data_IF_455863433673
#
_entry.id   IF_455863433673
#
_cell.length_a   1.000
_cell.length_b   1.000
_cell.length_c   1.000
_cell.angle_alpha   90.00
_cell.angle_beta   90.00
_cell.angle_gamma   90.00
#
_symmetry.space_group_name_H-M   'P 1'
#
loop_
_entity.id
_entity.type
_entity.pdbx_description
1 polymer ?
#
# COMPACT_ATOMS: atom_id res chain seq x y z
N UNK A 1 -10.00 -15.34 3.36
CA UNK A 1 -10.24 -13.80 3.44
C UNK A 1 -10.17 -12.67 2.13
N UNK A 2 -11.83 -12.35 1.89
CA UNK A 2 -11.34 -11.68 0.68
C UNK A 2 -10.87 -10.14 0.62
N UNK A 3 -10.28 -9.24 -0.49
CA UNK A 3 -9.08 -8.53 -0.02
C UNK A 3 -9.80 -7.11 0.47
N UNK A 4 -11.24 -7.16 1.12
CA UNK A 4 -12.29 -6.27 1.63
C UNK A 4 -11.89 -4.76 0.37
N UNK A 5 -11.69 -4.99 -0.60
CA UNK A 5 -11.81 -3.78 -1.98
C UNK A 5 -14.10 -3.56 -1.90
N UNK A 6 -14.67 -2.78 -1.18
CA UNK A 6 -16.30 -2.42 -2.07
C UNK A 6 -16.05 -2.59 -3.68
N UNK A 7 -17.04 -3.40 -3.99
CA UNK A 7 -16.85 -2.93 -5.60
C UNK A 7 -16.91 -1.77 -6.24
N UNK A 8 -16.05 -1.40 -6.98
CA UNK A 8 -15.94 -0.05 -7.74
C UNK A 8 -15.26 1.02 -6.79
N UNK A 9 -14.15 0.61 -6.22
CA UNK A 9 -13.46 1.30 -5.47
C UNK A 9 -11.89 1.90 -6.66
N UNK A 10 -12.03 1.56 -7.72
CA UNK A 10 -11.67 1.80 -8.81
C UNK A 10 -12.13 2.72 -9.65
N UNK A 11 -13.10 3.04 -9.34
CA UNK A 11 -14.19 3.89 -10.59
C UNK A 11 -14.31 3.39 -11.78
N UNK A 12 -15.50 3.76 -12.65
CA UNK A 12 -15.67 4.00 -14.02
C UNK A 12 -15.36 5.08 -14.71
N UNK A 13 -14.51 5.90 -14.28
CA UNK A 13 -14.37 7.12 -14.98
C UNK A 13 -13.21 8.26 -13.98
N UNK A 14 -12.32 7.73 -13.90
CA UNK A 14 -10.88 8.83 -13.74
C UNK A 14 -10.07 9.58 -14.74
N UNK A 15 -11.76 10.04 -15.93
CA UNK A 15 -11.23 11.26 -16.85
C UNK A 15 -11.12 12.88 -16.10
N UNK A 16 -11.49 12.92 -15.10
CA UNK A 16 -10.65 14.04 -14.65
C UNK A 16 -9.50 14.53 -13.91
N UNK A 17 -9.37 15.17 -14.19
CA UNK A 17 -7.49 15.84 -13.78
C UNK A 17 -8.31 16.19 -12.13
N UNK A 18 -7.59 15.60 -11.27
CA UNK A 18 -7.97 15.50 -9.87
C UNK A 18 -6.51 16.09 -9.30
N UNK A 19 -6.61 16.65 -8.13
CA UNK A 19 -5.61 16.75 -7.51
C UNK A 19 -4.79 15.48 -6.83
N UNK A 20 -5.09 14.53 -6.59
CA UNK A 20 -4.56 12.88 -6.68
C UNK A 20 -4.05 12.46 -7.65
N UNK A 21 -4.32 13.06 -8.81
CA UNK A 21 -4.12 12.28 -10.03
C UNK A 21 -2.21 11.56 -10.15
N UNK A 22 -1.51 12.81 -9.59
CA UNK A 22 -0.03 12.33 -9.65
C UNK A 22 0.31 11.07 -8.61
N UNK A 23 -0.43 11.73 -7.11
CA UNK A 23 -0.56 10.33 -6.03
C UNK A 23 -0.60 9.17 -6.21
N UNK A 24 -1.88 9.36 -6.97
CA UNK A 24 -2.38 7.73 -7.76
C UNK A 24 -1.35 7.25 -8.60
N UNK A 25 -0.84 8.05 -9.73
CA UNK A 25 0.45 7.50 -10.76
C UNK A 25 1.56 6.96 -9.89
N UNK A 26 1.83 7.74 -8.76
CA UNK A 26 3.23 7.07 -8.42
C UNK A 26 2.74 5.71 -7.67
N UNK A 27 1.84 5.71 -6.96
CA UNK A 27 1.02 4.62 -5.86
C UNK A 27 1.78 3.38 -7.15
N UNK A 28 0.54 3.68 -8.11
CA UNK A 28 0.77 2.81 -9.05
C UNK A 28 2.07 2.35 -10.06
N UNK A 29 2.25 2.78 -10.33
CA UNK A 29 3.92 2.75 -10.61
C UNK A 29 4.62 2.04 -9.65
N UNK A 30 4.81 2.70 -8.19
CA UNK A 30 5.36 2.09 -6.82
C UNK A 30 5.08 0.41 -6.99
N UNK A 31 3.60 0.34 -7.04
CA UNK A 31 3.20 -1.29 -7.07
C UNK A 31 3.30 -1.93 -8.27
N UNK A 32 3.58 -1.40 -9.53
CA UNK A 32 3.98 -2.31 -10.73
C UNK A 32 5.69 -2.85 -9.99
N UNK A 33 6.39 -1.73 -10.12
CA UNK A 33 8.10 -1.87 -9.83
C UNK A 33 8.10 -2.81 -8.89
N UNK A 34 7.30 -3.00 -7.66
CA UNK A 34 7.30 -3.60 -6.68
C UNK A 34 7.14 -5.29 -7.14
N UNK A 35 5.93 -5.52 -8.02
CA UNK A 35 5.76 -6.54 -8.55
C UNK A 35 6.23 -7.16 -9.38
N UNK A 36 6.92 -6.37 -10.14
CA UNK A 36 8.00 -6.59 -10.99
C UNK A 36 9.38 -7.20 -10.67
N UNK A 37 9.70 -6.96 -9.38
CA UNK A 37 11.06 -7.22 -8.24
C UNK A 37 11.79 -6.09 -9.00
N UNK A 38 11.70 -4.76 -9.73
CA UNK A 38 12.30 -3.78 -9.92
C UNK A 38 12.82 -3.09 -8.62
N UNK A 39 11.91 -3.24 -7.57
CA UNK A 39 12.00 -2.32 -6.30
C UNK A 39 12.02 -3.75 -5.08
N UNK A 40 13.31 -3.90 -4.38
CA UNK A 40 13.50 -4.50 -3.26
C UNK A 40 12.12 -4.08 -2.02
N UNK A 41 12.00 -4.95 -1.32
CA UNK A 41 10.94 -4.59 0.09
C UNK A 41 11.34 -3.08 0.63
N UNK A 42 12.35 -2.70 0.91
CA UNK A 42 12.46 -2.07 1.89
C UNK A 42 12.52 -0.72 0.95
N UNK A 43 13.15 -0.84 -0.03
CA UNK A 43 12.55 0.76 -1.10
C UNK A 43 11.25 1.13 -1.37
N UNK A 44 10.91 -0.67 -1.66
CA UNK A 44 9.15 0.26 -2.26
C UNK A 44 8.66 0.68 -0.27
N UNK A 45 8.98 0.01 0.53
CA UNK A 45 8.23 0.73 1.75
C UNK A 45 8.30 2.18 1.66
N UNK A 46 9.64 2.29 2.01
CA UNK A 46 10.00 3.93 1.78
C UNK A 46 9.16 5.15 1.25
N UNK A 47 9.02 4.68 -0.12
CA UNK A 47 8.58 5.45 -1.41
C UNK A 47 6.77 5.13 -1.01
N UNK A 48 6.39 4.55 -0.73
CA UNK A 48 5.01 4.02 -0.32
C UNK A 48 4.75 5.36 0.84
N UNK A 49 5.63 5.14 1.76
CA UNK A 49 5.52 6.10 2.87
C UNK A 49 5.27 7.10 2.28
N UNK A 50 6.49 7.73 1.58
CA UNK A 50 6.11 8.99 0.87
C UNK A 50 4.79 9.22 0.52
N UNK A 51 4.20 8.80 -0.31
CA UNK A 51 3.26 8.54 -1.09
C UNK A 51 2.40 8.66 -0.22
N UNK A 52 2.47 8.13 0.72
CA UNK A 52 1.38 8.15 1.77
C UNK A 52 1.31 9.48 2.67
N UNK A 53 2.34 10.20 2.86
CA UNK A 53 2.26 11.09 3.37
C UNK A 53 2.01 12.28 2.92
N UNK A 54 1.85 12.13 1.20
CA UNK A 54 1.13 13.05 0.05
C UNK A 54 0.25 13.27 0.11
N UNK A 55 -0.14 11.57 0.29
CA UNK A 55 -1.59 11.27 0.10
C UNK A 55 -2.55 12.35 1.11
N UNK A 56 -1.94 11.83 2.35
CA UNK A 56 -3.07 12.07 3.73
C UNK A 56 -2.97 13.75 3.76
N UNK A 57 -1.89 14.36 2.96
CA UNK A 57 -1.54 15.74 3.62
C UNK A 57 -2.96 16.50 2.16
N UNK A 58 -3.23 15.82 0.93
CA UNK A 58 -3.80 16.49 -0.17
C UNK A 58 -5.36 16.12 0.60
N UNK A 59 -5.47 15.46 1.66
CA UNK A 59 -6.81 14.72 2.41
C UNK A 59 -7.04 15.87 2.90
N UNK A 60 -6.39 17.04 3.35
CA UNK A 60 -6.56 18.28 5.36
C UNK A 60 -6.99 19.32 4.04
N UNK A 61 -8.22 19.78 5.10
CA UNK A 61 -8.56 20.87 4.54
C UNK A 61 -7.60 22.23 5.23
N UNK A 62 -8.54 23.19 5.18
CA UNK A 62 -7.07 24.52 5.43
C UNK A 62 -6.98 25.02 6.68
N UNK A 63 -7.89 23.99 7.50
CA UNK A 63 -8.09 23.63 8.49
C UNK A 63 -7.15 22.49 9.77
N UNK A 64 -6.32 21.51 8.85
CA UNK A 64 -5.75 20.45 9.11
C UNK A 64 -7.11 19.29 9.04
N UNK A 65 -8.08 19.22 8.85
CA UNK A 65 -8.87 17.80 8.76
C UNK A 65 -8.80 16.85 7.69
N UNK A 66 -9.00 15.80 7.58
CA UNK A 66 -9.30 15.38 6.32
C UNK A 66 -10.88 15.13 5.98
N UNK A 67 -10.84 14.99 4.64
CA UNK A 67 -12.08 15.74 3.93
C UNK A 67 -11.92 14.60 2.97
N UNK A 68 -13.43 13.60 2.95
CA UNK A 68 -12.80 12.87 1.66
C UNK A 68 -14.29 12.91 0.87
N UNK A 69 -14.15 13.10 -0.26
CA UNK A 69 -14.88 13.51 -1.52
C UNK A 69 -15.03 12.46 -2.51
N UNK A 70 -15.79 12.81 -3.56
CA UNK A 70 -15.89 11.92 -4.90
C UNK A 70 -14.51 11.88 -5.60
N UNK A 71 -14.08 12.79 -5.42
CA UNK A 71 -12.31 13.10 -6.17
C UNK A 71 -11.28 12.43 -5.35
N UNK A 72 -11.73 11.53 -3.99
CA UNK A 72 -10.47 10.92 -3.09
C UNK A 72 -10.60 9.77 -3.72
N UNK A 73 -9.35 8.99 -4.18
CA UNK A 73 -9.12 8.02 -4.62
C UNK A 73 -9.48 6.50 -3.55
N UNK A 74 -10.50 6.36 -3.32
CA UNK A 74 -10.74 4.83 -2.38
C UNK A 74 -10.21 3.85 -2.38
N UNK A 75 -9.50 3.59 -3.54
CA UNK A 75 -8.85 2.31 -3.65
C UNK A 75 -7.37 2.85 -2.77
N UNK A 76 -6.79 3.93 -3.36
CA UNK A 76 -5.23 4.09 -2.77
C UNK A 76 -5.51 4.03 -0.94
N UNK A 77 -6.88 5.04 -0.61
CA UNK A 77 -6.95 5.46 0.80
C UNK A 77 -7.38 3.79 1.37
N UNK A 78 -7.58 2.92 1.18
CA UNK A 78 -8.06 1.34 1.29
C UNK A 78 -6.85 0.53 1.31
N UNK A 79 -6.14 0.74 0.11
CA UNK A 79 -4.65 0.35 0.66
C UNK A 79 -3.79 0.44 0.99
N UNK A 80 -3.89 1.86 1.51
CA UNK A 80 -2.82 2.36 2.46
C UNK A 80 -3.11 2.06 3.67
N UNK A 81 -4.54 2.17 4.13
CA UNK A 81 -4.97 2.06 5.57
C UNK A 81 -4.99 0.52 6.01
N UNK A 82 -5.06 -0.18 5.17
CA UNK A 82 -6.11 -1.66 5.12
C UNK A 82 -4.82 -2.73 5.30
N UNK A 83 -4.13 -2.80 3.75
CA UNK A 83 -2.72 -3.38 3.39
C UNK A 83 -1.33 -3.05 3.67
N UNK A 84 -0.75 -1.69 3.32
CA UNK A 84 0.06 -0.99 3.46
C UNK A 84 0.60 -1.03 4.93
N UNK A 85 -0.17 -0.38 5.80
CA UNK A 85 -0.02 -0.39 7.04
C UNK A 85 0.37 -1.06 7.94
N UNK A 86 -0.38 -2.16 7.92
CA UNK A 86 -0.24 -3.75 8.75
C UNK A 86 1.35 -4.32 8.43
N UNK A 87 1.37 -4.28 6.72
CA UNK A 87 2.50 -5.20 5.63
C UNK A 87 3.80 -4.20 6.55
N UNK A 88 3.87 -2.79 6.51
CA UNK A 88 5.09 -2.22 6.56
C UNK A 88 5.16 -1.71 8.57
N UNK A 89 4.45 -2.18 8.87
CA UNK A 89 4.65 -2.52 10.30
C UNK A 89 5.68 -3.40 10.65
N UNK A 90 4.86 -4.67 9.94
CA UNK A 90 5.65 -6.08 10.17
C UNK A 90 7.24 -6.15 9.67
N UNK A 91 7.28 -4.87 8.65
CA UNK A 91 8.56 -5.22 7.81
C UNK A 91 9.38 -4.16 8.69
N UNK A 92 9.00 -3.57 9.39
CA UNK A 92 10.20 -2.53 9.97
C UNK A 92 10.36 -3.23 11.35
N UNK A 93 9.49 -3.86 11.67
CA UNK A 93 9.86 -4.71 13.30
C UNK A 93 10.83 -5.67 12.95
N UNK A 94 10.24 -6.80 11.63
CA UNK A 94 11.39 -7.73 10.96
C UNK A 94 12.84 -6.51 10.97
N UNK A 95 12.77 -5.91 10.63
CA UNK A 95 14.61 -5.20 9.89
C UNK A 95 15.04 -4.72 11.25
N UNK A 96 14.38 -4.08 12.08
CA UNK A 96 14.86 -3.89 13.96
C UNK A 96 15.48 -5.27 14.61
N UNK A 97 14.41 -6.33 14.64
CA UNK A 97 15.26 -7.56 15.13
C UNK A 97 16.44 -7.71 14.12
N UNK A 98 16.55 -8.04 13.43
CA UNK A 98 17.43 -8.68 12.22
C UNK A 98 18.73 -7.68 12.83
N UNK A 99 18.80 -6.63 13.17
CA UNK A 99 19.83 -5.62 13.63
C UNK A 99 20.49 -5.92 14.80
N UNK A 100 19.71 -7.08 15.52
CA UNK A 100 20.01 -7.42 16.69
C UNK A 100 19.68 -9.04 16.78
N UNK A 101 21.03 -9.50 16.73
CA UNK A 101 21.58 -10.95 16.78
C UNK A 101 20.64 -12.08 18.21
N UNK A 102 20.52 -11.55 19.23
CA UNK A 102 20.17 -11.71 20.67
C UNK A 102 18.33 -12.52 20.26
N UNK A 103 17.30 -11.56 19.36
CA UNK A 103 16.53 -11.99 19.11
C UNK A 103 15.62 -12.93 17.90
N UNK A 104 17.10 -13.30 17.07
CA UNK A 104 16.76 -14.09 16.02
C UNK A 104 17.07 -15.84 16.47
N UNK A 105 17.65 -15.27 17.93
CA UNK A 105 17.61 -16.84 18.87
C UNK A 105 16.67 -17.31 19.49
N UNK A 106 16.14 -16.11 19.70
CA UNK A 106 14.53 -16.22 20.80
C UNK A 106 13.28 -17.56 20.22
N UNK A 107 12.99 -18.42 21.18
CA UNK A 107 12.29 -19.64 21.09
C UNK A 107 10.96 -18.80 21.13
N UNK A 108 10.48 -18.91 19.26
CA UNK A 108 9.38 -18.67 18.75
C UNK A 108 9.99 -17.48 17.08
N UNK A 109 10.91 -17.23 17.24
CA UNK A 109 11.47 -16.36 16.23
C UNK A 109 10.82 -17.21 14.72
N UNK A 110 10.93 -18.58 14.34
CA UNK A 110 10.39 -18.94 13.56
C UNK A 110 8.80 -19.08 12.93
N UNK A 111 8.00 -18.66 14.39
CA UNK A 111 6.83 -18.43 14.15
C UNK A 111 6.64 -16.74 13.74
N UNK A 112 7.47 -15.62 13.86
CA UNK A 112 7.21 -14.66 13.95
C UNK A 112 7.71 -14.76 12.22
N UNK A 113 8.92 -15.31 11.59
CA UNK A 113 9.48 -15.38 10.20
C UNK A 113 7.96 -15.99 9.86
N UNK A 114 7.40 -16.87 9.83
CA UNK A 114 6.13 -17.75 9.17
C UNK A 114 4.84 -16.60 8.67
N UNK A 115 4.97 -15.84 10.22
CA UNK A 115 3.52 -14.87 9.91
C UNK A 115 3.97 -13.49 9.17
N UNK A 116 5.38 -13.43 9.25
CA UNK A 116 6.02 -11.97 7.97
C UNK A 116 5.52 -12.63 6.86
N UNK A 117 6.39 -14.12 6.42
CA UNK A 117 5.90 -14.19 5.37
C UNK A 117 4.37 -14.58 4.62
N UNK A 118 3.50 -14.94 5.66
CA UNK A 118 2.24 -14.98 5.34
C UNK A 118 1.64 -13.57 4.82
N UNK A 119 1.99 -12.65 5.79
CA UNK A 119 1.44 -11.27 5.60
C UNK A 119 2.06 -10.93 4.26
N UNK A 120 3.57 -10.87 3.93
CA UNK A 120 4.02 -10.60 2.18
C UNK A 120 3.08 -11.28 1.20
N UNK A 121 3.04 -12.35 1.46
CA UNK A 121 1.95 -13.32 0.62
C UNK A 121 0.43 -12.57 0.43
N UNK A 122 -0.62 -12.12 1.36
CA UNK A 122 -1.38 -11.02 1.54
C UNK A 122 -1.12 -10.13 0.58
N UNK A 123 0.02 -9.65 1.41
CA UNK A 123 0.12 -8.22 0.95
C UNK A 123 0.60 -8.16 -0.56
N UNK A 124 0.97 -9.22 -1.20
CA UNK A 124 1.26 -8.95 -2.39
C UNK A 124 0.04 -9.35 -3.69
N UNK A 125 -1.09 -10.49 -2.76
CA UNK A 125 -1.84 -10.68 -3.49
C UNK A 125 -3.03 -9.21 -3.42
N UNK A 126 -2.61 -8.12 -2.56
CA UNK A 126 -3.43 -6.73 -2.67
C UNK A 126 -2.97 -6.15 -3.73
N UNK A 127 -1.44 -6.14 -3.69
CA UNK A 127 -0.74 -5.50 -5.00
C UNK A 127 -1.51 -6.14 -6.41
N UNK A 128 -0.83 -7.03 -6.47
CA UNK A 128 -1.52 -7.91 -7.84
C UNK A 128 -2.89 -7.67 -7.92
N UNK A 129 -3.83 -8.01 -7.02
CA UNK A 129 -5.37 -7.01 -7.57
C UNK A 129 -5.75 -5.65 -8.09
N UNK A 130 -4.90 -4.94 -7.45
CA UNK A 130 -4.72 -3.36 -7.58
C UNK A 130 -3.79 -2.96 -8.82
N UNK A 131 -3.28 -3.44 -9.20
CA UNK A 131 -2.97 -3.44 -10.26
C UNK A 131 -3.86 -3.99 -11.39
N UNK A 132 -4.67 -4.81 -11.44
CA UNK A 132 -5.36 -5.46 -12.34
C UNK A 132 -6.53 -4.60 -12.26
N UNK A 133 -7.04 -3.96 -11.09
CA UNK A 133 -8.40 -3.63 -11.44
C UNK A 133 -7.95 -2.07 -12.00
N UNK A 134 -6.91 -1.61 -11.76
CA UNK A 134 -6.32 -0.36 -12.77
C UNK A 134 -6.40 -0.19 -13.87
N UNK A 135 -5.53 -1.13 -14.48
CA UNK A 135 -5.50 -1.76 -15.71
C UNK A 135 -6.84 -1.87 -16.81
N UNK A 136 -7.75 -2.89 -15.42
CA UNK A 136 -9.25 -2.78 -16.62
C UNK A 136 -10.10 -1.59 -16.64
N UNK A 137 -9.98 -1.00 -15.39
CA UNK A 137 -10.37 0.68 -15.72
C UNK A 137 -10.01 1.49 -16.56
N UNK A 138 -9.16 1.29 -17.07
CA UNK A 138 -8.38 2.07 -18.27
C UNK A 138 -9.08 1.52 -19.80
N UNK A 139 -9.72 0.44 -19.50
CA UNK A 139 -10.08 -0.46 -20.80
C UNK A 139 -11.73 0.06 -21.02
N UNK A 140 -12.32 0.49 -19.89
CA UNK A 140 -13.85 0.96 -19.79
C UNK A 140 -13.80 2.01 -20.38
#
# INVERSE_FOLDING_TARGET
>A
MGLDYPGGCFGQARAKKSEFAATEMQAMAALKKYAAGELDKDRFGEEMMRISAEFYELLKDGHGNFVFDEHTPAWLNLFLGNKFTRWNKARLIFNAARQKPEFLSEPGWKEIEDMVASEDRLFMNAVEYCIREWDNAKKR
#
